data_IF_268034431600
#
_entry.id   IF_268034431600
#
_cell.length_a   1.000
_cell.length_b   1.000
_cell.length_c   1.000
_cell.angle_alpha   90.00
_cell.angle_beta   90.00
_cell.angle_gamma   90.00
#
_symmetry.space_group_name_H-M   'P 1'
#
loop_
_entity.id
_entity.type
_entity.pdbx_description
1 polymer ?
#
# COMPACT_ATOMS: atom_id res chain seq x y z
N UNK A 1 -9.05 -10.49 60.27
CA UNK A 1 -7.64 -10.22 59.13
C UNK A 1 -7.97 -10.75 57.84
N UNK A 2 -8.19 -9.97 56.46
CA UNK A 2 -8.47 -9.68 55.57
C UNK A 2 -7.80 -10.73 54.09
N UNK A 3 -9.08 -11.95 54.00
CA UNK A 3 -8.44 -12.58 52.46
C UNK A 3 -8.79 -11.74 51.38
N UNK A 4 -7.73 -11.38 50.72
CA UNK A 4 -7.76 -10.47 49.51
C UNK A 4 -7.98 -11.84 48.21
N UNK A 5 -8.73 -11.44 47.51
CA UNK A 5 -8.89 -12.27 46.04
C UNK A 5 -8.08 -11.74 44.88
N UNK A 6 -7.34 -12.45 44.54
CA UNK A 6 -6.92 -11.89 43.74
C UNK A 6 -7.52 -12.06 42.03
N UNK A 7 -8.38 -11.44 41.43
CA UNK A 7 -9.56 -11.53 40.58
C UNK A 7 -8.21 -11.23 39.18
N UNK A 8 -7.70 -12.71 38.41
CA UNK A 8 -7.39 -12.34 37.59
C UNK A 8 -7.87 -11.98 36.69
N UNK A 9 -7.69 -10.43 36.33
CA UNK A 9 -8.53 -9.66 34.95
C UNK A 9 -7.87 -10.61 33.55
N UNK A 10 -8.06 -11.88 32.85
CA UNK A 10 -7.23 -11.93 31.31
C UNK A 10 -8.14 -10.67 30.74
N UNK A 11 -7.20 -9.61 30.18
CA UNK A 11 -6.89 -8.96 29.24
C UNK A 11 -6.73 -9.54 28.28
N UNK A 12 -7.83 -10.01 27.74
CA UNK A 12 -8.00 -10.09 26.43
C UNK A 12 -7.56 -8.73 25.63
N UNK A 13 -6.80 -9.06 25.45
CA UNK A 13 -5.91 -8.01 24.18
C UNK A 13 -6.65 -8.21 22.50
N UNK A 14 -8.31 -7.60 22.77
CA UNK A 14 -8.31 -7.30 21.42
C UNK A 14 -7.51 -6.45 20.54
N UNK A 15 -6.04 -6.54 20.03
CA UNK A 15 -6.10 -6.06 19.09
C UNK A 15 -7.36 -6.10 17.81
N UNK A 16 -7.89 -4.97 17.73
CA UNK A 16 -9.05 -4.68 16.93
C UNK A 16 -8.40 -5.17 15.66
N UNK A 17 -9.09 -6.42 15.26
CA UNK A 17 -8.38 -6.54 13.57
C UNK A 17 -8.49 -5.05 12.95
N UNK A 18 -6.95 -5.07 12.50
CA UNK A 18 -7.30 -3.95 11.74
C UNK A 18 -7.09 -3.94 10.45
N UNK A 19 -7.74 -3.34 9.29
CA UNK A 19 -8.25 -3.37 8.13
C UNK A 19 -6.82 -3.07 7.04
N UNK A 20 -6.48 -3.46 6.52
CA UNK A 20 -5.05 -2.79 5.99
C UNK A 20 -4.88 -3.85 4.59
N UNK A 21 -4.14 -2.99 3.37
CA UNK A 21 -3.69 -3.75 2.09
C UNK A 21 -2.51 -3.66 2.27
N UNK A 22 -1.88 -4.78 1.44
CA UNK A 22 -0.29 -4.75 1.04
C UNK A 22 -0.42 -4.91 -0.41
N UNK A 23 0.61 -4.31 -0.84
CA UNK A 23 0.64 -4.13 -2.66
C UNK A 23 1.54 -5.81 -3.13
N UNK A 24 0.82 -6.81 -3.87
CA UNK A 24 2.48 -7.04 -4.70
C UNK A 24 3.15 -6.56 -5.86
N UNK A 25 4.29 -6.29 -5.02
CA UNK A 25 5.38 -5.58 -5.71
C UNK A 25 5.70 -5.67 -7.50
N UNK A 26 4.88 -6.78 -7.79
CA UNK A 26 5.42 -7.67 -9.50
C UNK A 26 3.92 -7.73 -10.57
N UNK A 27 2.90 -6.85 -9.37
CA UNK A 27 1.73 -6.84 -10.45
C UNK A 27 1.06 -5.64 -11.11
N UNK A 28 2.23 -4.50 -11.28
CA UNK A 28 2.23 -3.51 -11.75
C UNK A 28 1.84 -3.53 -12.82
N UNK A 29 1.02 -3.25 -13.76
CA UNK A 29 0.62 -2.99 -15.32
C UNK A 29 0.46 -1.22 -15.72
N UNK A 30 0.68 -1.13 -16.72
CA UNK A 30 0.41 0.22 -17.33
C UNK A 30 -0.62 0.11 -18.39
N UNK A 31 -1.33 1.21 -18.22
CA UNK A 31 -2.69 1.24 -18.70
C UNK A 31 -2.96 2.05 -19.46
N UNK A 32 -2.46 3.44 -19.32
CA UNK A 32 -2.14 4.46 -20.24
C UNK A 32 -0.94 5.12 -19.87
N UNK A 33 -0.04 5.48 -21.00
CA UNK A 33 0.54 6.97 -21.10
C UNK A 33 0.70 7.50 -22.26
N UNK A 34 0.66 8.95 -21.71
CA UNK A 34 0.58 10.27 -22.70
C UNK A 34 2.04 11.51 -22.19
N UNK A 35 2.38 11.69 -22.99
CA UNK A 35 4.08 12.52 -22.60
C UNK A 35 3.37 13.96 -23.56
N UNK A 36 3.94 14.94 -23.15
CA UNK A 36 3.27 16.20 -23.56
C UNK A 36 4.77 16.71 -23.39
N UNK A 37 5.01 18.19 -23.78
CA UNK A 37 5.90 18.91 -23.57
C UNK A 37 5.91 19.59 -22.29
N UNK A 38 5.00 19.56 -21.52
CA UNK A 38 5.76 19.87 -19.69
C UNK A 38 5.37 18.44 -19.36
N UNK A 39 5.33 17.40 -19.48
CA UNK A 39 5.30 16.24 -18.58
C UNK A 39 4.87 15.26 -19.04
N UNK A 40 4.56 14.14 -18.54
CA UNK A 40 3.59 13.05 -18.60
C UNK A 40 3.05 12.44 -17.89
N UNK A 41 1.51 12.35 -17.95
CA UNK A 41 0.27 11.62 -17.88
C UNK A 41 0.80 9.90 -17.41
N UNK A 42 0.34 9.11 -16.72
CA UNK A 42 0.18 7.78 -16.47
C UNK A 42 -1.17 7.00 -15.53
N UNK A 43 -1.28 6.07 -16.40
CA UNK A 43 -1.92 5.47 -15.59
C UNK A 43 -1.80 4.04 -15.24
N UNK A 44 -2.01 3.43 -14.07
CA UNK A 44 -1.65 2.14 -13.93
C UNK A 44 -2.39 1.71 -12.73
N UNK A 45 -1.98 -0.08 -13.06
CA UNK A 45 -2.93 -0.78 -11.43
C UNK A 45 -1.74 -1.82 -11.00
N UNK A 46 -2.21 -1.99 -9.71
CA UNK A 46 -1.80 -2.85 -9.02
C UNK A 46 -2.78 -3.98 -8.50
N UNK A 47 -2.15 -5.25 -7.89
CA UNK A 47 -2.67 -5.93 -7.23
C UNK A 47 -2.75 -6.31 -5.62
N UNK A 48 -3.02 -5.84 -4.75
CA UNK A 48 -3.37 -5.54 -3.32
C UNK A 48 -3.83 -6.72 -2.88
N UNK A 49 -3.46 -7.64 -1.62
CA UNK A 49 -3.90 -8.33 -1.13
C UNK A 49 -4.56 -7.60 0.55
N UNK A 50 -5.49 -7.51 0.48
CA UNK A 50 -6.40 -6.45 1.32
C UNK A 50 -7.20 -7.87 2.37
N UNK A 51 -7.35 -7.15 3.69
CA UNK A 51 -7.69 -8.07 4.84
C UNK A 51 -8.64 -7.32 5.71
N UNK A 52 -9.80 -8.13 5.64
CA UNK A 52 -10.94 -7.22 6.62
C UNK A 52 -10.88 -7.68 7.88
N UNK A 53 -11.73 -6.70 9.00
CA UNK A 53 -12.34 -6.73 10.50
C UNK A 53 -12.66 -8.34 10.83
N UNK A 54 -12.68 -9.16 9.47
CA UNK A 54 -12.88 -10.85 9.93
C UNK A 54 -12.04 -11.34 9.42
N UNK A 55 -10.34 -10.90 9.47
CA UNK A 55 -9.44 -11.70 8.78
C UNK A 55 -9.73 -12.24 7.46
N UNK A 56 -11.14 -12.07 6.13
CA UNK A 56 -10.83 -13.00 5.21
C UNK A 56 -10.31 -11.50 4.29
N UNK A 57 -9.62 -12.58 3.96
CA UNK A 57 -8.14 -12.12 2.57
C UNK A 57 -9.50 -11.69 1.09
N UNK A 58 -8.85 -10.30 0.49
CA UNK A 58 -9.38 -10.20 -1.39
C UNK A 58 -8.34 -9.66 -1.62
N UNK A 59 -8.57 -10.12 -3.07
CA UNK A 59 -7.64 -9.25 -3.65
C UNK A 59 -8.08 -8.07 -4.31
N UNK A 60 -7.65 -7.02 -4.18
CA UNK A 60 -8.20 -5.87 -4.94
C UNK A 60 -7.38 -5.51 -6.09
N UNK A 61 -7.69 -5.32 -7.01
CA UNK A 61 -7.46 -4.09 -8.24
C UNK A 61 -7.39 -2.70 -8.04
N UNK A 62 -6.04 -2.25 -7.60
CA UNK A 62 -6.41 -0.83 -7.89
C UNK A 62 -5.56 0.09 -8.80
N UNK A 63 -5.99 0.85 -9.49
CA UNK A 63 -5.99 2.06 -10.24
C UNK A 63 -5.48 3.19 -10.01
N UNK A 64 -4.51 3.53 -10.35
CA UNK A 64 -3.75 4.81 -9.78
C UNK A 64 -3.85 5.98 -11.32
N UNK A 65 -3.58 7.25 -11.44
CA UNK A 65 -3.56 8.14 -11.63
C UNK A 65 -2.25 9.31 -11.62
N UNK A 66 -1.45 9.63 -12.29
CA UNK A 66 -0.59 10.70 -11.53
C UNK A 66 0.15 11.26 -12.92
N UNK A 67 0.87 12.64 -12.70
CA UNK A 67 1.07 13.84 -13.75
C UNK A 67 2.60 13.67 -12.99
N UNK A 68 3.50 13.59 -13.72
CA UNK A 68 4.99 13.30 -13.89
C UNK A 68 5.70 15.12 -14.68
N UNK A 69 6.54 15.66 -13.99
CA UNK A 69 6.77 16.63 -14.51
C UNK A 69 8.68 16.13 -15.17
N UNK A 70 9.23 15.48 -14.51
CA UNK A 70 10.44 14.59 -14.79
C UNK A 70 10.22 12.81 -14.25
N UNK A 71 10.51 12.50 -14.89
CA UNK A 71 11.27 11.04 -15.28
C UNK A 71 12.56 10.81 -13.89
N UNK A 72 12.37 10.37 -12.83
CA UNK A 72 13.00 10.15 -11.49
C UNK A 72 13.07 8.54 -10.98
N UNK A 73 12.41 7.72 -11.91
CA UNK A 73 12.51 6.38 -12.00
C UNK A 73 11.54 5.99 -10.38
N UNK A 74 10.27 6.82 -10.11
CA UNK A 74 9.59 6.75 -8.83
C UNK A 74 8.31 7.02 -8.84
N UNK A 75 7.90 7.07 -10.67
CA UNK A 75 6.79 7.07 -11.13
C UNK A 75 6.20 5.32 -11.49
N UNK A 76 4.65 5.79 -10.98
CA UNK A 76 4.07 4.30 -11.13
C UNK A 76 4.23 3.90 -10.13
N UNK A 77 4.65 4.08 -9.04
CA UNK A 77 4.56 2.92 -7.30
C UNK A 77 2.86 3.08 -7.06
N UNK A 78 2.71 1.32 -6.40
CA UNK A 78 1.28 1.24 -6.07
C UNK A 78 1.59 1.51 -4.35
N UNK A 79 0.23 2.05 -4.04
CA UNK A 79 0.65 2.15 -2.60
C UNK A 79 1.30 1.28 -1.45
N UNK A 80 1.73 1.89 -0.48
CA UNK A 80 2.71 0.90 0.28
C UNK A 80 4.31 0.44 0.08
N UNK A 81 4.23 0.06 -1.23
CA UNK A 81 5.91 -0.01 -1.72
C UNK A 81 6.70 0.68 -1.19
N UNK A 82 7.50 -0.03 -0.48
CA UNK A 82 8.97 1.61 -0.09
C UNK A 82 9.74 0.98 -0.90
N UNK A 83 10.87 2.78 -1.25
CA UNK A 83 11.71 2.36 -2.50
C UNK A 83 12.40 3.09 -1.48
N UNK A 84 14.05 2.92 -1.58
CA UNK A 84 15.30 3.19 -1.34
C UNK A 84 16.04 3.79 -2.48
N UNK A 85 16.89 5.10 -2.16
CA UNK A 85 17.94 5.48 -3.07
C UNK A 85 19.41 4.51 -2.35
N UNK A 86 19.60 3.48 -3.91
CA UNK A 86 20.57 3.14 -3.10
C UNK A 86 21.99 3.31 -4.33
N UNK A 87 23.28 4.06 -4.46
CA UNK A 87 24.18 3.84 -4.96
C UNK A 87 24.81 2.22 -5.58
N UNK A 88 24.27 2.44 -7.30
CA UNK A 88 24.62 1.40 -8.09
C UNK A 88 25.70 1.66 -8.77
N UNK A 89 26.47 0.66 -8.66
CA UNK A 89 28.12 0.33 -9.32
C UNK A 89 27.94 0.38 -10.87
N UNK A 90 26.92 -0.49 -11.31
CA UNK A 90 26.79 -0.64 -12.75
C UNK A 90 26.51 0.50 -13.59
N UNK A 91 25.51 1.54 -13.06
CA UNK A 91 25.51 2.19 -13.31
C UNK A 91 25.73 3.97 -13.56
N UNK A 92 26.39 3.82 -12.09
CA UNK A 92 27.47 4.85 -11.43
C UNK A 92 27.38 5.85 -10.73
N UNK A 93 25.66 5.62 -10.33
CA UNK A 93 24.39 6.76 -9.81
C UNK A 93 23.75 5.99 -8.81
N UNK A 94 22.83 6.65 -8.24
CA UNK A 94 21.89 6.35 -7.23
C UNK A 94 20.98 6.36 -8.16
N UNK A 95 19.90 5.33 -7.74
CA UNK A 95 19.06 4.33 -8.16
C UNK A 95 18.07 4.03 -7.35
N UNK A 96 16.53 4.22 -7.09
CA UNK A 96 15.41 3.72 -6.21
C UNK A 96 15.24 2.75 -6.77
N UNK A 97 15.71 1.90 -5.57
CA UNK A 97 15.44 0.32 -5.61
C UNK A 97 14.10 -0.29 -4.67
N UNK A 98 13.47 -1.17 -5.13
CA UNK A 98 12.66 -1.76 -4.17
C UNK A 98 13.00 -2.06 -3.05
N UNK A 99 12.52 -2.01 -1.68
CA UNK A 99 13.04 -2.24 -0.13
C UNK A 99 12.05 -3.68 0.12
N UNK A 100 10.94 -2.95 0.46
CA UNK A 100 9.54 -3.79 0.84
C UNK A 100 8.72 -3.51 0.37
N UNK A 101 7.28 -4.11 0.90
CA UNK A 101 5.82 -3.93 0.98
C UNK A 101 5.33 -3.59 2.05
N UNK A 102 5.03 -2.73 2.22
CA UNK A 102 4.63 -2.16 4.07
C UNK A 102 2.53 -2.53 4.09
N UNK A 103 2.12 -2.66 4.82
CA UNK A 103 0.94 -2.90 4.82
C UNK A 103 0.28 -1.05 5.38
N UNK A 104 -0.32 -0.92 4.53
CA UNK A 104 -1.02 0.66 4.65
C UNK A 104 -2.75 0.09 4.56
N UNK A 105 -3.52 1.46 5.15
CA UNK A 105 -5.07 1.60 5.14
C UNK A 105 -5.57 2.03 3.90
N UNK A 106 -6.55 1.16 3.21
CA UNK A 106 -6.68 1.36 2.27
C UNK A 106 -7.82 2.95 1.97
N UNK A 107 -8.02 3.49 3.12
CA UNK A 107 -8.50 4.91 3.03
C UNK A 107 -8.04 5.90 2.48
N UNK A 108 -6.24 5.81 2.60
CA UNK A 108 -5.42 6.84 2.62
C UNK A 108 -4.91 6.82 0.71
N UNK A 109 -5.51 5.17 0.49
CA UNK A 109 -5.11 5.22 -0.69
C UNK A 109 -5.37 6.58 -2.12
N UNK A 110 -4.53 6.27 -3.30
CA UNK A 110 -5.08 7.04 -4.38
C UNK A 110 -5.91 6.54 -4.94
N UNK A 111 -6.37 5.09 -5.40
CA UNK A 111 -7.24 4.34 -5.73
C UNK A 111 -8.48 4.25 -5.59
N UNK A 112 -9.42 4.99 -6.53
CA UNK A 112 -10.99 4.90 -5.71
C UNK A 112 -11.69 3.71 -5.38
N UNK A 113 -11.03 2.49 -6.08
CA UNK A 113 -11.16 0.79 -6.12
C UNK A 113 -10.30 0.38 -4.25
N UNK A 114 -9.81 0.61 -4.24
CA UNK A 114 -9.73 0.64 -2.62
C UNK A 114 -9.75 1.89 -1.38
N UNK A 115 -10.26 2.47 -1.48
CA UNK A 115 -11.18 3.51 -1.27
C UNK A 115 -12.41 2.74 -0.78
N UNK A 116 -13.44 2.44 -1.69
CA UNK A 116 -14.42 1.93 -1.99
C UNK A 116 -14.52 0.42 -1.03
N UNK A 117 -13.15 -0.09 -1.36
CA UNK A 117 -13.59 -1.75 -0.91
C UNK A 117 -12.80 -1.35 0.78
N UNK A 118 -12.18 -0.78 1.86
CA UNK A 118 -12.29 -0.25 2.82
C UNK A 118 -13.65 0.05 3.48
N UNK A 119 -14.62 0.95 2.14
CA UNK A 119 -15.78 2.01 3.20
C UNK A 119 -17.05 0.42 3.07
N UNK A 120 -16.37 -0.27 2.03
CA UNK A 120 -17.65 -1.86 2.22
C UNK A 120 -17.19 -2.70 2.92
N UNK A 121 -15.79 -3.04 3.52
CA UNK A 121 -15.05 -4.11 4.23
C UNK A 121 -14.92 -3.75 5.66
N UNK A 122 -14.72 -2.51 6.12
CA UNK A 122 -14.17 -2.12 6.89
C UNK A 122 -14.50 -1.00 7.96
N UNK A 123 -15.92 -0.41 7.45
CA UNK A 123 -16.25 0.37 8.29
C UNK A 123 -17.99 -0.15 8.29
#
# INVERSE_FOLDING_TARGET
>A
MLFAFFTAFQAYSSSALACHCIADPYSKKYIYYKKTWYGTKRKWTCEYKCQDMRQQQTVVIGTHENWYVSDKGLEGICDGLHYVNRYNNYVRDFVWTFDEARHFDASDSTSAELKAWNAEKCR
#
